data_IF_100843392331
#
_entry.id   IF_100843392331
#
_cell.length_a   1.000
_cell.length_b   1.000
_cell.length_c   1.000
_cell.angle_alpha   90.00
_cell.angle_beta   90.00
_cell.angle_gamma   90.00
#
_symmetry.space_group_name_H-M   'P 1'
#
loop_
_entity.id
_entity.type
_entity.pdbx_description
1 polymer ?
#
# COMPACT_ATOMS: atom_id res chain seq x y z
N UNK A 1 29.43 -20.66 30.51
CA UNK A 1 29.79 -19.40 29.45
C UNK A 1 28.51 -19.52 28.38
N UNK A 2 28.15 -18.22 28.47
CA UNK A 2 27.32 -17.87 27.43
C UNK A 2 27.74 -17.48 26.41
N UNK A 3 27.75 -18.85 24.94
CA UNK A 3 27.74 -18.39 23.61
C UNK A 3 26.10 -17.59 23.35
N UNK A 4 26.90 -16.43 22.55
CA UNK A 4 25.72 -15.23 22.19
C UNK A 4 25.31 -16.07 20.97
N UNK A 5 23.84 -15.61 21.20
CA UNK A 5 22.42 -15.71 20.23
C UNK A 5 22.71 -14.82 19.72
N UNK A 6 23.61 -14.86 18.52
CA UNK A 6 23.11 -14.04 17.31
C UNK A 6 21.90 -13.44 16.85
N UNK A 7 21.82 -12.27 17.60
CA UNK A 7 20.83 -11.70 17.76
C UNK A 7 20.60 -9.66 16.90
N UNK A 8 20.64 -10.07 15.59
CA UNK A 8 19.74 -8.49 15.35
C UNK A 8 19.90 -8.68 13.68
N UNK A 9 19.46 -9.42 12.72
CA UNK A 9 19.52 -8.57 11.38
C UNK A 9 18.20 -7.62 11.52
N UNK A 10 18.86 -6.25 11.94
CA UNK A 10 17.62 -5.36 12.23
C UNK A 10 17.22 -5.54 10.51
N UNK A 11 16.17 -5.85 9.99
CA UNK A 11 15.53 -5.36 9.00
C UNK A 11 15.51 -3.14 8.80
N UNK A 12 15.86 -2.77 8.28
CA UNK A 12 15.53 -1.75 8.18
C UNK A 12 14.44 -1.15 7.53
N UNK A 13 13.64 -0.52 7.38
CA UNK A 13 11.94 -0.21 6.84
C UNK A 13 11.96 0.92 6.75
N UNK A 14 11.88 1.98 5.97
CA UNK A 14 11.52 2.93 5.92
C UNK A 14 9.76 3.38 4.58
N UNK A 15 9.69 4.85 5.02
CA UNK A 15 8.44 4.79 3.48
C UNK A 15 8.98 5.52 2.78
N UNK A 16 9.01 5.54 1.34
CA UNK A 16 9.48 6.98 0.25
C UNK A 16 8.13 6.93 -0.46
N UNK A 17 7.94 8.11 -0.69
CA UNK A 17 7.05 8.96 -1.47
C UNK A 17 7.15 7.22 -2.69
N UNK A 18 5.88 7.36 -3.55
CA UNK A 18 5.26 6.64 -4.25
C UNK A 18 5.20 7.81 -5.59
N UNK A 19 5.51 7.44 -6.64
CA UNK A 19 5.29 8.21 -8.14
C UNK A 19 4.44 7.39 -9.01
N UNK A 20 4.31 7.82 -10.15
CA UNK A 20 3.50 7.62 -10.95
C UNK A 20 3.49 6.40 -11.81
N UNK A 21 4.94 6.14 -11.89
CA UNK A 21 6.12 4.61 -11.93
C UNK A 21 5.63 3.19 -10.90
N UNK A 22 4.94 3.94 -9.62
CA UNK A 22 4.95 2.71 -8.77
C UNK A 22 3.37 2.72 -9.03
N UNK A 23 2.42 3.01 -9.88
CA UNK A 23 1.05 3.05 -9.85
C UNK A 23 0.40 1.41 -10.31
N UNK A 24 1.12 0.84 -11.05
CA UNK A 24 0.87 -0.60 -11.51
C UNK A 24 1.44 -1.43 -10.64
N UNK A 25 2.40 -1.46 -10.05
CA UNK A 25 2.66 -2.46 -8.84
C UNK A 25 1.88 -2.05 -7.35
N UNK A 26 1.74 -0.85 -7.18
CA UNK A 26 0.42 -1.08 -6.12
C UNK A 26 -0.84 -1.15 -6.45
N UNK A 27 -1.17 -1.18 -7.47
CA UNK A 27 -2.67 -2.33 -8.35
C UNK A 27 -2.41 -3.56 -7.80
N UNK A 28 -1.18 -3.85 -8.52
CA UNK A 28 -0.77 -5.57 -8.28
C UNK A 28 -0.60 -5.85 -7.06
N UNK A 29 -0.35 -4.99 -5.81
CA UNK A 29 -0.18 -5.73 -4.41
C UNK A 29 -1.56 -5.89 -3.47
N UNK A 30 -2.63 -4.52 -4.33
CA UNK A 30 -4.32 -4.80 -3.69
C UNK A 30 -5.00 -5.78 -4.32
N UNK A 31 -4.94 -6.00 -5.58
CA UNK A 31 -5.75 -6.84 -6.91
C UNK A 31 -5.08 -8.53 -6.56
N UNK A 32 -4.04 -8.77 -6.72
CA UNK A 32 -3.41 -9.47 -6.92
C UNK A 32 -2.55 -10.48 -5.69
N UNK A 33 -2.60 -9.98 -4.70
CA UNK A 33 -1.53 -9.97 -3.38
C UNK A 33 -2.64 -11.45 -2.84
N UNK A 34 -1.28 -12.47 -2.30
CA UNK A 34 -2.04 -13.51 -1.33
C UNK A 34 -3.32 -13.47 -0.55
N UNK A 35 -3.38 -12.39 -0.50
CA UNK A 35 -4.26 -11.46 1.02
C UNK A 35 -5.14 -10.88 0.34
N UNK A 36 -5.39 -10.46 -1.00
CA UNK A 36 -6.43 -10.01 -1.34
C UNK A 36 -7.61 -11.00 -1.45
N UNK A 37 -8.07 -12.21 -1.53
CA UNK A 37 -9.03 -12.67 -1.10
C UNK A 37 -9.73 -13.02 0.35
N UNK A 38 -9.06 -12.69 1.61
CA UNK A 38 -9.54 -12.00 2.51
C UNK A 38 -9.61 -10.62 2.87
N UNK A 39 -9.88 -9.86 1.98
CA UNK A 39 -10.57 -8.64 1.70
C UNK A 39 -11.46 -8.66 1.08
N UNK A 40 -11.56 -9.00 -0.02
CA UNK A 40 -11.91 -9.01 -1.81
C UNK A 40 -12.41 -10.07 -2.37
N UNK A 41 -13.53 -10.08 -3.12
CA UNK A 41 -13.34 -11.13 -4.01
C UNK A 41 -14.72 -12.14 -3.48
N UNK A 42 -15.36 -13.28 -4.45
CA UNK A 42 -15.33 -14.36 -3.59
C UNK A 42 -14.56 -15.73 -3.62
N UNK A 43 -15.01 -16.44 -2.55
CA UNK A 43 -16.26 -17.04 -1.53
C UNK A 43 -16.37 -15.94 -0.40
N UNK A 44 -15.39 -15.42 0.11
CA UNK A 44 -15.59 -15.08 1.45
C UNK A 44 -16.11 -13.34 1.24
N UNK A 45 -15.69 -12.88 0.40
CA UNK A 45 -16.35 -11.34 -0.27
C UNK A 45 -17.19 -11.29 -1.39
N UNK A 46 -18.39 -12.03 -1.70
CA UNK A 46 -18.51 -11.43 -3.29
C UNK A 46 -18.99 -10.21 -3.51
N UNK A 47 -19.61 -9.57 -2.54
CA UNK A 47 -20.01 -8.03 -2.78
C UNK A 47 -18.97 -7.01 -2.94
N UNK A 48 -17.65 -7.36 -2.63
CA UNK A 48 -16.72 -6.56 -2.36
C UNK A 48 -15.72 -7.14 -3.33
N UNK A 49 -15.90 -6.92 -5.14
CA UNK A 49 -15.26 -7.02 -5.87
C UNK A 49 -14.01 -6.74 -5.98
N UNK A 50 -12.96 -7.18 -6.40
CA UNK A 50 -11.42 -6.92 -6.65
C UNK A 50 -11.85 -5.96 -8.22
N UNK A 51 -11.19 -5.00 -7.70
CA UNK A 51 -10.92 -3.71 -8.71
C UNK A 51 -10.34 -3.87 -9.70
N UNK A 52 -10.81 -3.47 -11.08
CA UNK A 52 -9.97 -3.65 -12.65
C UNK A 52 -9.18 -2.54 -12.38
N UNK A 53 -7.86 -2.67 -13.36
CA UNK A 53 -7.16 -1.45 -13.60
C UNK A 53 -7.70 -0.14 -13.57
N UNK A 54 -8.41 -0.13 -14.43
CA UNK A 54 -9.36 0.73 -15.00
C UNK A 54 -10.34 1.65 -13.98
N UNK A 55 -10.70 0.93 -12.83
CA UNK A 55 -11.53 1.67 -11.89
C UNK A 55 -10.29 1.94 -10.38
N UNK A 56 -9.33 0.97 -10.51
CA UNK A 56 -8.23 1.39 -9.27
C UNK A 56 -7.87 3.03 -9.79
N UNK A 57 -6.71 3.06 -11.40
CA UNK A 57 -6.99 4.06 -11.67
C UNK A 57 -7.78 5.91 -11.31
N UNK A 58 -9.08 5.20 -11.51
CA UNK A 58 -10.54 6.05 -11.28
C UNK A 58 -10.43 6.57 -9.91
N UNK A 59 -10.19 5.63 -8.90
CA UNK A 59 -10.43 6.07 -7.72
C UNK A 59 -8.43 6.85 -7.16
N UNK A 60 -7.61 5.41 -7.34
CA UNK A 60 -6.01 6.51 -7.17
C UNK A 60 -5.71 7.63 -8.50
N UNK A 61 -5.97 8.53 -8.30
CA UNK A 61 -6.05 9.70 -8.93
C UNK A 61 -4.20 10.35 -8.98
N UNK A 62 -3.66 10.86 -10.24
CA UNK A 62 -2.02 11.05 -10.11
C UNK A 62 -2.14 12.12 -8.35
N UNK A 63 -2.53 12.83 -7.76
CA UNK A 63 -2.40 13.24 -7.19
C UNK A 63 -1.78 11.89 -5.82
N UNK A 64 -2.08 10.88 -6.02
CA UNK A 64 -1.97 10.41 -4.82
C UNK A 64 0.03 9.68 -5.13
N UNK A 65 0.61 10.44 -6.53
CA UNK A 65 1.35 9.67 -7.00
C UNK A 65 2.55 11.22 -6.99
N UNK A 66 2.10 12.38 -7.24
CA UNK A 66 2.93 13.59 -7.11
C UNK A 66 2.47 14.43 -6.41
N UNK A 67 1.85 14.28 -5.13
CA UNK A 67 1.92 15.12 -4.08
C UNK A 67 1.49 16.64 -4.21
N UNK A 68 0.79 16.85 -5.60
CA UNK A 68 0.46 18.15 -5.84
C UNK A 68 -1.12 18.60 -5.02
N UNK A 69 -1.59 17.47 -4.59
CA UNK A 69 -2.62 17.70 -3.58
C UNK A 69 -2.88 16.97 -2.42
N UNK A 70 -2.19 17.08 -1.73
CA UNK A 70 -1.78 16.13 -0.37
C UNK A 70 -3.27 15.98 0.48
N UNK A 71 -3.72 16.73 0.74
CA UNK A 71 -5.39 16.98 1.44
C UNK A 71 -5.99 15.94 1.06
N UNK A 72 -6.17 15.57 -0.36
CA UNK A 72 -6.85 14.62 -1.07
C UNK A 72 -6.65 13.38 -1.11
N UNK A 73 -4.85 12.78 -0.82
CA UNK A 73 -4.61 11.61 -0.42
C UNK A 73 -3.05 11.67 -1.08
N UNK A 74 -2.26 10.47 -0.53
CA UNK A 74 -1.07 9.98 -1.24
C UNK A 74 -0.60 8.51 -0.69
N UNK A 75 0.25 8.04 -1.65
CA UNK A 75 0.54 7.40 -1.55
C UNK A 75 2.10 6.80 -0.93
N UNK A 76 2.74 6.18 -0.37
CA UNK A 76 4.18 6.02 0.06
C UNK A 76 4.67 4.32 -0.04
N UNK A 77 5.77 4.09 -0.75
CA UNK A 77 5.90 2.85 -1.16
C UNK A 77 6.55 2.59 0.41
N UNK A 78 6.50 1.32 0.86
CA UNK A 78 6.97 0.48 2.40
C UNK A 78 8.19 -0.28 1.69
N UNK A 79 9.35 0.26 2.10
CA UNK A 79 10.90 -0.35 1.91
C UNK A 79 11.49 -1.16 2.57
N UNK A 80 11.78 -2.54 2.73
CA UNK A 80 12.71 -3.11 3.49
C UNK A 80 13.87 -3.77 2.93
N UNK A 81 14.70 -3.39 3.71
CA UNK A 81 15.76 -3.84 3.20
C UNK A 81 16.59 -3.65 1.60
N UNK A 82 16.29 -2.32 1.04
CA UNK A 82 16.12 -2.31 -0.19
C UNK A 82 15.26 -2.25 -0.99
N UNK A 83 14.09 -3.59 -0.89
CA UNK A 83 13.27 -3.81 -1.49
C UNK A 83 11.59 -2.97 -0.79
N UNK A 84 11.34 -2.90 -2.30
CA UNK A 84 9.67 -2.46 -2.22
C UNK A 84 8.75 -3.50 -1.85
N UNK A 85 8.44 -3.40 -0.63
CA UNK A 85 7.61 -4.67 -0.18
C UNK A 85 5.90 -4.23 0.52
N UNK A 86 5.60 -3.03 -0.33
CA UNK A 86 4.33 -3.16 -0.29
C UNK A 86 3.97 -1.30 -0.81
N UNK A 87 3.03 -0.81 0.12
CA UNK A 87 2.51 0.61 -0.20
C UNK A 87 1.89 0.79 1.02
N UNK A 88 1.41 2.37 1.65
CA UNK A 88 0.62 2.37 2.55
C UNK A 88 0.15 4.09 2.18
N UNK A 89 -1.37 3.89 1.66
CA UNK A 89 -1.68 5.03 1.24
C UNK A 89 -3.06 5.88 2.51
N UNK A 90 -2.86 7.09 2.51
CA UNK A 90 -3.92 7.71 3.24
C UNK A 90 -4.99 8.46 2.15
N UNK A 91 -6.20 8.73 2.02
CA UNK A 91 -7.08 9.05 1.92
C UNK A 91 -7.18 10.27 1.88
N UNK A 92 -8.41 10.94 1.51
CA UNK A 92 -8.68 12.58 2.08
C UNK A 92 -9.12 12.65 3.31
N UNK A 93 -8.22 13.97 3.66
CA UNK A 93 -8.80 14.38 5.22
C UNK A 93 -10.16 14.69 5.58
N UNK A 94 -10.04 14.16 6.39
CA UNK A 94 -11.82 15.07 7.01
C UNK A 94 -11.50 15.90 7.93
N UNK A 95 -12.68 16.38 7.84
CA UNK A 95 -12.47 18.18 8.70
C UNK A 95 -11.98 18.03 10.54
N UNK A 96 -11.78 16.72 10.73
CA UNK A 96 -11.16 16.27 12.14
C UNK A 96 -9.46 15.94 11.93
N UNK A 97 -8.79 16.24 10.71
CA UNK A 97 -7.75 15.68 10.50
C UNK A 97 -7.85 13.89 10.59
N UNK A 98 -8.67 13.54 10.25
CA UNK A 98 -8.52 11.95 10.57
C UNK A 98 -8.66 11.69 8.34
N UNK A 99 -8.00 10.59 8.69
CA UNK A 99 -8.48 9.70 7.17
C UNK A 99 -8.75 8.49 7.63
N UNK A 100 -9.01 7.21 6.37
CA UNK A 100 -8.20 6.19 6.24
C UNK A 100 -7.47 6.02 5.80
N UNK A 101 -6.54 4.60 6.01
CA UNK A 101 -5.23 4.25 5.63
C UNK A 101 -5.51 2.87 4.85
N UNK A 102 -4.91 2.62 3.67
CA UNK A 102 -5.00 1.39 3.03
C UNK A 102 -3.42 0.97 3.16
N UNK A 103 -3.66 0.12 3.26
CA UNK A 103 -2.08 -0.86 3.41
C UNK A 103 -1.91 -2.06 2.32
N UNK A 104 -1.60 -2.57 1.60
CA UNK A 104 -1.05 -3.61 0.95
C UNK A 104 -0.19 -3.76 0.54
N UNK A 105 0.51 -4.99 0.42
CA UNK A 105 2.12 -5.77 0.62
C UNK A 105 1.75 -6.56 -0.53
N UNK A 106 3.12 -6.72 -0.76
CA UNK A 106 3.82 -7.87 -2.00
C UNK A 106 3.86 -9.01 -1.28
N UNK A 107 3.51 -10.19 -2.18
CA UNK A 107 3.09 -11.67 -1.79
C UNK A 107 4.58 -12.08 -2.58
#
# INVERSE_FOLDING_TARGET
MNDARSCAFCIKTNLREATEGDRRKIYEWLAHSDLTPSMMGPPQFPDHVVPTWEEFCRDYLPYYFDGSQPDRGRCFIIVANQDDVGVVCYNALRGNHATDVDIWLRS
#
